data_IF_344765390909
#
_entry.id   IF_344765390909
#
_cell.length_a   1.000
_cell.length_b   1.000
_cell.length_c   1.000
_cell.angle_alpha   90.00
_cell.angle_beta   90.00
_cell.angle_gamma   90.00
#
_symmetry.space_group_name_H-M   'P 1'
#
loop_
_entity.id
_entity.type
_entity.pdbx_description
1 polymer ?
#
# COMPACT_ATOMS: atom_id res chain seq x y z
N UNK A 1 -1.67 -33.56 -41.85
CA UNK A 1 -3.00 -32.89 -41.70
C UNK A 1 -2.33 -31.42 -41.38
N UNK A 2 -2.68 -30.80 -42.10
CA UNK A 2 -1.68 -29.69 -42.09
C UNK A 2 -2.41 -28.30 -41.96
N UNK A 3 -1.98 -26.69 -41.62
CA UNK A 3 -2.86 -25.73 -41.35
C UNK A 3 -3.22 -25.13 -39.99
N UNK A 4 -2.00 -24.59 -39.22
CA UNK A 4 -2.79 -23.64 -38.86
C UNK A 4 -0.84 -22.67 -37.81
N UNK A 5 0.22 -22.87 -38.74
CA UNK A 5 1.25 -21.90 -37.79
C UNK A 5 1.14 -20.53 -39.04
N UNK A 6 1.12 -19.69 -38.28
CA UNK A 6 0.96 -18.12 -39.23
C UNK A 6 2.53 -18.05 -40.10
N UNK A 7 2.53 -18.32 -41.29
CA UNK A 7 3.15 -18.43 -42.05
C UNK A 7 4.40 -16.87 -41.86
N UNK A 8 4.45 -16.50 -41.27
CA UNK A 8 5.16 -15.03 -41.70
C UNK A 8 6.05 -14.79 -40.16
N UNK A 9 5.98 -15.45 -38.95
CA UNK A 9 6.95 -15.57 -38.29
C UNK A 9 8.01 -16.40 -38.15
N UNK A 10 9.68 -15.56 -38.30
CA UNK A 10 10.59 -16.33 -37.50
C UNK A 10 10.63 -17.36 -36.10
N UNK A 11 11.06 -18.17 -36.37
CA UNK A 11 11.34 -18.74 -34.67
C UNK A 11 11.55 -17.49 -33.68
N UNK A 12 12.75 -17.02 -34.17
CA UNK A 12 13.26 -15.75 -33.41
C UNK A 12 12.41 -14.58 -33.20
N UNK A 13 11.30 -14.25 -33.98
CA UNK A 13 10.53 -13.43 -33.66
C UNK A 13 9.60 -13.83 -32.97
N UNK A 14 8.82 -15.22 -32.92
CA UNK A 14 7.59 -16.08 -32.17
C UNK A 14 8.30 -15.83 -30.32
N UNK A 15 9.69 -16.41 -30.26
CA UNK A 15 10.79 -16.18 -28.81
C UNK A 15 10.05 -14.67 -27.90
N UNK A 16 10.58 -13.86 -29.32
CA UNK A 16 10.48 -12.55 -28.93
C UNK A 16 9.28 -11.88 -28.67
N UNK A 17 8.25 -12.19 -28.80
CA UNK A 17 6.91 -11.66 -28.66
C UNK A 17 6.13 -12.71 -27.38
N UNK A 18 6.41 -14.11 -27.07
CA UNK A 18 6.30 -14.52 -25.80
C UNK A 18 7.08 -13.94 -24.74
N UNK A 19 8.18 -13.92 -24.92
CA UNK A 19 9.13 -12.65 -23.99
C UNK A 19 8.07 -10.99 -23.58
N UNK A 20 8.29 -11.14 -24.48
CA UNK A 20 6.70 -9.40 -24.11
C UNK A 20 6.19 -9.73 -23.87
N UNK A 21 4.62 -10.60 -24.12
CA UNK A 21 3.96 -11.04 -23.26
C UNK A 21 4.15 -11.01 -21.85
N UNK A 22 4.59 -12.28 -21.65
CA UNK A 22 5.95 -12.47 -20.25
C UNK A 22 5.71 -10.71 -19.34
N UNK A 23 6.85 -10.22 -19.87
CA UNK A 23 6.94 -8.74 -19.20
C UNK A 23 5.26 -8.33 -19.53
N UNK A 24 4.58 -8.26 -20.30
CA UNK A 24 3.33 -7.42 -19.80
C UNK A 24 2.69 -8.37 -19.15
N UNK A 25 2.80 -9.88 -18.47
CA UNK A 25 1.88 -10.05 -17.46
C UNK A 25 2.35 -9.52 -16.19
N UNK A 26 3.98 -9.95 -16.33
CA UNK A 26 4.26 -9.35 -15.19
C UNK A 26 4.31 -7.44 -14.76
N UNK A 27 4.10 -6.75 -15.73
CA UNK A 27 4.50 -5.47 -15.37
C UNK A 27 2.88 -5.52 -14.64
N UNK A 28 1.54 -6.32 -15.52
CA UNK A 28 -0.40 -6.16 -14.98
C UNK A 28 -0.30 -6.53 -13.42
N UNK A 29 0.51 -7.52 -13.16
CA UNK A 29 1.53 -8.62 -11.80
C UNK A 29 1.41 -6.99 -10.65
N UNK A 30 2.01 -6.42 -11.35
CA UNK A 30 2.51 -5.29 -10.40
C UNK A 30 1.43 -3.98 -10.28
N UNK A 31 1.09 -3.87 -11.31
CA UNK A 31 -0.46 -2.41 -11.17
C UNK A 31 -0.85 -3.18 -10.35
N UNK A 32 -1.60 -4.65 -9.88
CA UNK A 32 -2.37 -4.62 -9.02
C UNK A 32 -2.00 -4.69 -7.69
N UNK A 33 -0.90 -5.52 -7.61
CA UNK A 33 -0.50 -5.22 -6.76
C UNK A 33 0.36 -4.25 -5.67
N UNK A 34 0.59 -3.25 -6.16
CA UNK A 34 0.36 -1.91 -5.92
C UNK A 34 -0.74 -1.17 -5.62
N UNK A 35 -1.44 -1.40 -6.29
CA UNK A 35 -3.00 -0.96 -5.59
C UNK A 35 -3.50 -1.45 -4.40
N UNK A 36 -3.56 -3.12 -4.55
CA UNK A 36 -3.81 -3.83 -3.54
C UNK A 36 -3.02 -3.44 -1.86
N UNK A 37 -1.58 -3.30 -2.34
CA UNK A 37 -1.23 -2.66 -1.11
C UNK A 37 -0.94 -1.39 -0.93
N UNK A 38 -1.62 -0.12 -1.87
CA UNK A 38 -1.55 1.49 -1.58
C UNK A 38 -3.46 1.33 -0.59
N UNK A 39 -4.23 0.53 -1.55
CA UNK A 39 -5.26 0.12 -0.42
C UNK A 39 -5.47 -0.14 1.12
N UNK A 40 -4.26 -1.42 1.08
CA UNK A 40 -3.91 -1.51 2.50
C UNK A 40 -2.97 -0.66 3.60
N UNK A 41 -1.89 -0.08 2.56
CA UNK A 41 -1.37 1.44 3.04
C UNK A 41 -2.17 2.52 3.27
N UNK A 42 -3.85 3.09 2.76
CA UNK A 42 -4.80 3.56 3.36
C UNK A 42 -5.22 3.23 4.24
N UNK A 43 -5.65 1.75 5.04
CA UNK A 43 -6.21 1.55 5.65
C UNK A 43 -5.30 1.56 6.85
N UNK A 44 -3.91 1.27 7.23
CA UNK A 44 -2.95 1.36 8.01
C UNK A 44 -2.68 2.83 8.40
N UNK A 45 -2.92 3.93 7.23
CA UNK A 45 -2.77 5.25 7.71
C UNK A 45 -3.56 5.64 9.16
N UNK A 46 -4.95 5.51 8.11
CA UNK A 46 -6.30 5.80 9.00
C UNK A 46 -6.55 5.25 10.56
N UNK A 47 -6.12 3.83 10.42
CA UNK A 47 -5.74 3.72 12.07
C UNK A 47 -4.58 3.82 12.71
N UNK A 48 -3.71 4.23 12.30
CA UNK A 48 -2.70 5.51 12.74
C UNK A 48 -3.05 7.00 13.31
N UNK A 49 -3.97 7.27 12.35
CA UNK A 49 -4.67 8.75 12.37
C UNK A 49 -5.12 8.78 13.98
N UNK A 50 -6.42 7.51 14.30
CA UNK A 50 -7.08 7.22 15.36
C UNK A 50 -5.86 7.21 16.40
N UNK A 51 -4.98 6.24 16.42
CA UNK A 51 -4.59 5.99 17.73
C UNK A 51 -3.57 7.51 18.03
N UNK A 52 -2.99 8.63 17.37
CA UNK A 52 -2.37 9.31 17.71
C UNK A 52 -3.02 10.51 18.06
N UNK A 53 -4.15 10.25 18.12
CA UNK A 53 -5.36 11.25 18.81
C UNK A 53 -5.53 10.65 19.99
N UNK A 54 -5.78 9.44 19.81
CA UNK A 54 -5.44 8.85 21.55
C UNK A 54 -3.90 8.87 22.16
N UNK A 55 -3.04 9.13 21.66
CA UNK A 55 -1.57 9.53 22.36
C UNK A 55 -1.63 10.99 22.51
N UNK A 56 -2.30 11.87 21.59
CA UNK A 56 -2.18 13.34 21.79
C UNK A 56 -3.19 13.62 23.21
N UNK A 57 -4.45 12.92 23.27
CA UNK A 57 -4.79 13.23 24.58
C UNK A 57 -4.20 12.82 25.16
N UNK A 58 -3.71 11.56 25.70
CA UNK A 58 -2.27 11.19 26.53
C UNK A 58 -1.33 11.89 27.30
N UNK A 59 -0.62 12.38 26.28
CA UNK A 59 0.66 12.92 26.43
C UNK A 59 0.11 14.94 27.11
N UNK A 60 -1.38 15.11 26.74
CA UNK A 60 -2.01 16.15 27.51
C UNK A 60 -2.47 16.21 28.99
N UNK A 61 -2.88 14.67 29.27
CA UNK A 61 -3.83 14.32 30.05
C UNK A 61 -1.80 14.37 31.76
N UNK A 62 -0.91 14.03 30.70
CA UNK A 62 0.20 12.80 31.47
C UNK A 62 1.13 14.72 31.47
N UNK A 63 1.32 16.36 30.97
CA UNK A 63 1.14 16.76 31.06
C UNK A 63 0.80 17.90 32.65
N UNK A 64 -0.53 17.59 32.37
CA UNK A 64 -1.31 18.35 33.41
C UNK A 64 -1.12 17.17 34.79
N UNK A 65 -1.14 16.31 34.77
CA UNK A 65 -0.62 15.30 36.05
C UNK A 65 0.57 16.01 36.68
N UNK A 66 1.66 15.98 35.52
CA UNK A 66 3.18 16.09 36.31
C UNK A 66 3.17 17.57 36.29
N UNK A 67 2.57 18.16 35.76
CA UNK A 67 2.56 20.10 36.01
C UNK A 67 1.95 20.54 37.34
N UNK A 68 1.09 19.63 37.93
CA UNK A 68 0.03 19.65 39.28
C UNK A 68 0.97 19.51 40.55
N UNK A 69 2.34 18.96 40.53
CA UNK A 69 2.92 18.14 41.59
C UNK A 69 3.03 19.68 42.97
N UNK A 70 3.62 20.71 42.29
CA UNK A 70 3.94 21.69 43.31
C UNK A 70 2.22 22.25 44.12
N UNK A 71 2.06 21.64 45.13
CA UNK A 71 1.06 21.97 45.93
C UNK A 71 -0.89 21.56 45.91
N UNK A 72 -0.96 20.47 45.50
CA UNK A 72 -1.90 19.32 45.13
C UNK A 72 -2.43 18.87 46.46
N UNK A 73 -3.61 18.60 47.24
CA UNK A 73 -3.89 18.38 48.08
C UNK A 73 -4.25 16.46 47.77
N UNK A 74 -3.91 16.15 47.09
CA UNK A 74 -4.30 14.61 46.65
C UNK A 74 -2.57 13.69 47.12
N UNK A 75 -2.85 12.64 47.57
CA UNK A 75 -1.75 11.37 48.32
C UNK A 75 -1.30 11.22 46.86
N UNK A 76 0.13 11.03 47.62
CA UNK A 76 1.24 10.44 45.87
C UNK A 76 1.14 9.21 45.72
N UNK A 77 0.23 8.27 46.47
CA UNK A 77 -0.01 7.31 46.28
C UNK A 77 -1.11 7.20 44.85
N UNK A 78 -1.82 8.12 44.96
CA UNK A 78 -2.88 8.43 43.72
C UNK A 78 -2.43 8.37 42.82
N UNK A 79 -1.67 9.55 42.85
CA UNK A 79 -0.24 10.48 41.10
C UNK A 79 0.16 9.51 40.51
N UNK A 80 1.02 8.52 41.51
CA UNK A 80 1.80 7.12 40.92
C UNK A 80 1.22 6.25 40.20
N UNK A 81 0.07 5.84 40.68
CA UNK A 81 -1.15 4.82 40.11
C UNK A 81 -2.18 5.46 38.99
N UNK A 82 -1.83 6.51 38.70
CA UNK A 82 -2.49 7.40 37.46
C UNK A 82 -1.28 7.63 36.25
N UNK A 83 -0.17 8.19 36.94
CA UNK A 83 0.73 8.31 35.65
C UNK A 83 1.20 7.16 35.20
N UNK A 84 0.88 5.71 35.97
CA UNK A 84 1.36 4.10 35.85
C UNK A 84 0.65 4.13 34.55
N UNK A 85 -0.68 4.49 34.83
CA UNK A 85 -1.88 4.02 33.91
C UNK A 85 -1.91 4.60 32.73
N UNK A 86 -1.26 6.09 32.60
CA UNK A 86 -1.09 6.79 31.63
C UNK A 86 -0.28 6.20 30.62
N UNK A 87 1.33 5.63 31.30
CA UNK A 87 2.31 5.20 30.36
C UNK A 87 2.02 4.17 29.99
N UNK A 88 1.56 3.30 30.79
CA UNK A 88 1.06 1.75 30.21
C UNK A 88 0.29 2.18 29.00
N UNK A 89 -1.35 3.15 29.07
CA UNK A 89 -1.94 3.04 27.92
C UNK A 89 -0.93 3.47 26.52
N UNK A 90 -0.09 4.80 27.08
CA UNK A 90 0.13 5.10 25.80
C UNK A 90 1.84 4.05 24.96
N UNK A 91 2.56 3.10 25.93
CA UNK A 91 3.27 2.42 25.52
C UNK A 91 1.85 0.69 24.48
N UNK A 92 1.09 0.58 25.19
CA UNK A 92 -0.22 -0.54 24.44
C UNK A 92 -0.08 0.59 23.05
N UNK A 93 -0.14 1.75 22.22
CA UNK A 93 -0.82 2.35 21.68
C UNK A 93 0.79 2.23 20.90
N UNK A 94 1.71 2.96 21.38
CA UNK A 94 2.79 3.05 20.61
C UNK A 94 3.16 1.54 20.20
N UNK A 95 3.18 0.45 20.37
CA UNK A 95 3.29 -0.93 20.21
C UNK A 95 2.08 -1.58 19.03
N UNK A 96 1.32 -1.00 18.93
CA UNK A 96 0.15 -1.49 17.88
C UNK A 96 0.93 -0.03 16.75
N UNK A 97 0.66 1.01 16.80
CA UNK A 97 1.67 1.69 15.82
C UNK A 97 2.88 1.09 15.02
N UNK A 98 3.47 0.49 16.20
CA UNK A 98 5.15 -0.40 15.48
C UNK A 98 4.82 -1.46 14.97
N UNK A 99 3.76 -2.59 15.36
CA UNK A 99 3.39 -3.58 14.59
C UNK A 99 2.79 -2.85 13.15
N UNK A 100 1.84 -1.93 12.89
CA UNK A 100 1.33 -1.28 12.02
C UNK A 100 2.51 -1.15 11.19
N UNK A 101 3.38 -0.39 11.05
CA UNK A 101 4.92 -0.04 10.70
C UNK A 101 5.87 -0.81 10.36
N UNK A 102 5.63 -1.92 10.75
CA UNK A 102 6.39 -3.69 10.66
C UNK A 102 5.52 -4.26 9.33
N UNK A 103 4.05 -4.11 9.69
CA UNK A 103 3.56 -4.86 8.57
C UNK A 103 3.37 -4.15 7.39
N UNK A 104 3.41 -3.00 7.13
CA UNK A 104 3.51 -2.23 5.55
C UNK A 104 5.08 -2.35 4.96
N UNK A 105 5.93 -2.33 6.33
CA UNK A 105 7.56 -2.79 5.60
C UNK A 105 7.97 -3.81 5.30
N UNK A 106 6.74 -5.12 6.15
CA UNK A 106 6.95 -6.35 5.58
C UNK A 106 5.99 -6.41 3.96
N UNK A 107 5.05 -6.01 3.66
CA UNK A 107 4.39 -6.03 2.46
C UNK A 107 5.43 -5.71 1.51
N UNK A 108 5.27 -4.09 1.45
CA UNK A 108 6.56 -3.76 0.93
C UNK A 108 7.41 -4.30 0.49
N UNK A 109 8.19 -5.19 1.15
CA UNK A 109 9.14 -5.86 0.66
C UNK A 109 9.23 -6.63 -0.02
N UNK A 110 7.91 -7.12 0.14
CA UNK A 110 7.22 -8.37 -0.39
C UNK A 110 7.10 -7.95 -1.92
N UNK A 111 6.75 -6.57 -2.28
CA UNK A 111 6.86 -5.88 -3.53
C UNK A 111 8.14 -5.74 -4.47
N UNK A 112 9.12 -5.72 -3.64
CA UNK A 112 10.45 -5.24 -4.05
C UNK A 112 10.85 -7.35 -4.70
N UNK A 113 10.28 -7.70 -4.36
CA UNK A 113 10.87 -9.30 -4.88
C UNK A 113 10.06 -9.42 -5.84
N UNK A 114 9.02 -9.13 -6.16
CA UNK A 114 8.37 -8.97 -7.51
C UNK A 114 9.10 -8.02 -8.54
N UNK A 115 9.43 -6.84 -8.22
CA UNK A 115 10.20 -5.60 -8.59
C UNK A 115 11.09 -6.44 -10.03
N UNK A 116 11.87 -7.13 -8.77
CA UNK A 116 13.36 -8.22 -8.77
C UNK A 116 12.94 -9.02 -10.59
N UNK A 117 12.02 -9.82 -9.83
CA UNK A 117 11.44 -10.71 -11.05
C UNK A 117 11.34 -9.93 -12.58
N UNK A 118 9.71 -8.64 -12.47
CA UNK A 118 9.85 -7.72 -13.41
C UNK A 118 11.72 -7.46 -14.19
N UNK A 119 11.86 -6.72 -13.30
CA UNK A 119 13.35 -6.50 -14.15
C UNK A 119 14.72 -7.40 -14.66
N UNK A 120 14.56 -8.51 -13.79
CA UNK A 120 15.16 -9.71 -14.61
C UNK A 120 14.42 -10.13 -15.91
N UNK A 121 13.24 -10.24 -16.06
CA UNK A 121 12.57 -10.37 -17.47
C UNK A 121 12.59 -9.21 -18.40
N UNK A 122 12.73 -8.25 -18.13
CA UNK A 122 13.00 -7.07 -18.87
C UNK A 122 14.43 -6.72 -19.34
N UNK A 123 15.38 -7.04 -18.42
CA UNK A 123 16.30 -7.18 -19.20
C UNK A 123 17.07 -8.35 -19.94
N UNK A 124 16.37 -9.46 -20.22
CA UNK A 124 16.65 -10.78 -20.86
C UNK A 124 15.53 -10.28 -22.54
N UNK A 125 14.97 -8.98 -22.56
CA UNK A 125 14.13 -8.20 -23.47
C UNK A 125 15.22 -8.06 -24.41
N UNK A 126 15.46 -8.22 -26.01
CA UNK A 126 15.68 -7.87 -27.22
C UNK A 126 15.50 -6.46 -27.15
N UNK A 127 16.07 -5.55 -26.61
CA UNK A 127 15.66 -3.53 -27.32
C UNK A 127 15.93 -3.63 -28.55
N UNK A 128 16.41 -4.21 -29.48
CA UNK A 128 17.18 -3.95 -31.10
C UNK A 128 15.95 -3.80 -32.03
N UNK A 129 15.00 -4.97 -31.21
CA UNK A 129 13.58 -5.40 -32.15
C UNK A 129 12.59 -4.17 -32.28
N UNK A 130 12.84 -2.85 -32.00
CA UNK A 130 11.68 -1.70 -31.99
C UNK A 130 10.69 -1.90 -31.90
N UNK A 131 9.77 -2.95 -31.04
CA UNK A 131 8.66 -3.35 -31.36
C UNK A 131 7.68 -2.20 -30.48
N UNK A 132 6.23 -2.02 -30.48
CA UNK A 132 5.44 -1.16 -30.13
C UNK A 132 5.53 -0.81 -28.62
N UNK A 133 5.82 -2.56 -27.82
CA UNK A 133 6.06 -2.34 -26.77
C UNK A 133 7.31 -1.77 -26.15
N UNK A 134 8.68 -1.62 -26.54
CA UNK A 134 9.82 -1.22 -26.37
C UNK A 134 9.94 0.16 -26.88
N UNK A 135 9.22 1.03 -28.03
CA UNK A 135 9.58 1.96 -28.29
C UNK A 135 8.13 2.95 -27.92
N UNK A 136 7.22 1.99 -27.02
CA UNK A 136 6.05 2.50 -27.13
C UNK A 136 5.17 3.08 -28.57
N UNK A 137 3.49 3.63 -28.19
CA UNK A 137 2.50 3.82 -29.28
C UNK A 137 1.77 5.25 -29.30
N UNK A 138 1.40 5.45 -29.95
CA UNK A 138 0.40 6.69 -29.76
C UNK A 138 -0.72 6.48 -28.32
N UNK A 139 -0.90 5.21 -27.89
CA UNK A 139 -1.59 4.88 -26.88
C UNK A 139 -0.93 4.64 -25.68
N UNK A 140 -0.17 3.95 -25.80
CA UNK A 140 1.08 3.57 -24.49
C UNK A 140 2.38 4.02 -24.47
N UNK A 141 2.74 4.03 -23.62
CA UNK A 141 4.28 4.19 -23.34
C UNK A 141 4.87 3.20 -23.56
N UNK A 142 6.35 3.62 -23.73
CA UNK A 142 7.57 2.12 -23.83
C UNK A 142 7.57 1.37 -22.06
N UNK A 143 7.82 0.07 -22.15
CA UNK A 143 7.85 -0.77 -21.06
C UNK A 143 9.43 -0.07 -20.45
N UNK A 144 10.48 0.49 -21.12
CA UNK A 144 11.57 1.34 -19.93
C UNK A 144 10.73 2.47 -19.19
N UNK A 145 9.82 3.15 -19.63
CA UNK A 145 8.57 3.99 -18.98
C UNK A 145 8.40 3.66 -17.67
N UNK A 146 7.31 1.94 -17.83
CA UNK A 146 6.52 1.76 -16.58
C UNK A 146 7.68 0.94 -16.02
N UNK A 147 9.34 0.84 -16.32
CA UNK A 147 10.11 0.36 -15.41
C UNK A 147 10.57 1.17 -14.77
N UNK A 148 10.27 2.72 -14.97
CA UNK A 148 10.73 3.47 -13.71
C UNK A 148 10.12 3.92 -13.24
N UNK A 149 8.75 3.68 -13.66
CA UNK A 149 7.56 4.13 -12.38
C UNK A 149 7.26 3.08 -11.90
N UNK A 150 7.66 1.87 -11.78
CA UNK A 150 7.86 0.87 -10.95
C UNK A 150 8.91 1.01 -9.69
N UNK A 151 9.78 1.51 -10.21
CA UNK A 151 10.74 1.98 -9.26
C UNK A 151 10.59 3.15 -8.27
N UNK A 152 10.07 4.43 -8.97
CA UNK A 152 9.44 5.37 -8.23
C UNK A 152 8.52 5.00 -7.04
N UNK A 153 7.46 4.67 -7.43
CA UNK A 153 5.92 3.70 -6.69
C UNK A 153 6.53 2.79 -5.35
N UNK A 154 8.34 2.25 -5.57
CA UNK A 154 8.27 1.85 -4.77
C UNK A 154 9.03 2.51 -3.57
N UNK A 155 10.04 3.17 -4.38
CA UNK A 155 10.76 4.08 -3.86
C UNK A 155 10.13 5.21 -2.27
N UNK A 156 8.99 5.36 -3.57
CA UNK A 156 7.70 6.68 -2.32
C UNK A 156 7.45 5.82 -1.31
N UNK A 157 6.70 4.36 -1.70
CA UNK A 157 6.33 3.92 -0.60
C UNK A 157 6.99 3.28 0.67
N UNK A 158 8.15 2.99 0.36
CA UNK A 158 9.32 2.63 1.33
C UNK A 158 10.26 3.65 2.16
N UNK A 159 9.76 5.19 1.68
CA UNK A 159 10.38 6.22 1.76
C UNK A 159 9.64 6.35 2.86
N UNK A 160 7.94 6.72 2.69
CA UNK A 160 7.22 7.08 3.34
C UNK A 160 6.88 6.08 4.63
N UNK A 161 6.91 4.92 4.50
CA UNK A 161 7.47 3.84 6.23
C UNK A 161 8.46 4.14 6.88
N UNK A 162 9.34 4.40 6.19
CA UNK A 162 11.09 4.97 6.86
C UNK A 162 10.46 5.94 7.48
N UNK A 163 10.22 7.11 7.13
CA UNK A 163 10.13 8.55 7.72
C UNK A 163 8.52 8.27 9.24
N UNK A 164 7.27 7.51 8.63
CA UNK A 164 7.23 7.04 9.98
C UNK A 164 7.63 6.44 10.73
N UNK A 165 8.33 5.37 10.34
CA UNK A 165 8.93 4.78 11.55
C UNK A 165 10.00 6.10 12.55
N UNK A 166 10.76 6.60 12.02
CA UNK A 166 11.51 7.60 12.48
C UNK A 166 10.80 8.75 13.07
N UNK A 167 9.84 9.01 13.01
CA UNK A 167 8.79 10.24 13.45
C UNK A 167 7.95 9.59 15.29
N UNK A 168 7.45 7.94 14.61
CA UNK A 168 7.85 7.21 15.54
C UNK A 168 8.54 7.11 16.73
N UNK A 169 9.61 6.81 16.29
CA UNK A 169 10.76 7.01 17.48
C UNK A 169 10.88 8.09 18.56
N UNK A 170 10.03 9.36 17.88
CA UNK A 170 10.33 10.51 18.68
C UNK A 170 9.02 10.68 19.59
N UNK A 171 7.97 9.46 19.84
CA UNK A 171 6.46 10.14 20.13
C UNK A 171 7.44 9.93 21.61
N UNK A 172 6.88 11.01 22.43
CA UNK A 172 7.26 10.87 24.21
C UNK A 172 5.63 11.32 24.33
N UNK A 173 5.31 10.76 26.22
CA UNK A 173 3.94 11.38 27.06
C UNK A 173 4.52 12.55 27.43
N UNK A 174 5.66 13.20 27.26
CA UNK A 174 5.98 14.51 27.60
C UNK A 174 6.08 15.94 26.41
N UNK A 175 6.31 14.99 24.85
CA UNK A 175 6.35 16.05 23.86
C UNK A 175 4.96 15.83 23.22
N UNK A 176 4.26 17.43 23.07
CA UNK A 176 3.59 17.00 22.44
C UNK A 176 3.64 18.01 20.47
N UNK A 177 4.68 18.14 21.10
CA UNK A 177 5.51 18.63 19.24
C UNK A 177 5.97 17.10 18.47
N UNK A 178 6.10 16.25 19.37
CA UNK A 178 6.46 14.99 18.61
C UNK A 178 5.30 14.53 18.14
N UNK A 179 4.04 14.80 18.49
CA UNK A 179 2.60 13.89 18.49
C UNK A 179 2.10 14.82 16.83
N UNK A 180 2.36 15.80 17.77
CA UNK A 180 1.61 17.22 16.10
C UNK A 180 2.26 16.57 15.40
N UNK A 181 3.78 16.19 15.43
CA UNK A 181 4.37 16.22 14.21
C UNK A 181 4.37 14.92 13.37
N UNK A 182 4.09 13.97 14.34
CA UNK A 182 3.33 12.55 13.63
C UNK A 182 2.03 12.52 13.16
N UNK A 183 1.42 13.67 13.58
CA UNK A 183 -0.39 14.04 13.04
C UNK A 183 -0.26 14.62 11.74
N UNK A 184 0.63 16.24 11.36
CA UNK A 184 0.72 16.53 10.61
C UNK A 184 1.18 15.07 9.08
N UNK A 185 2.13 14.30 9.41
CA UNK A 185 3.07 13.66 8.76
C UNK A 185 1.90 12.38 8.26
N UNK A 186 0.81 11.67 9.30
CA UNK A 186 -0.13 10.94 8.54
C UNK A 186 -1.04 11.81 7.95
N UNK A 187 -1.08 12.98 8.38
CA UNK A 187 -2.19 13.62 7.23
C UNK A 187 -1.63 14.32 5.76
N UNK A 188 -0.64 14.52 5.77
CA UNK A 188 0.39 14.99 4.35
C UNK A 188 0.29 13.88 3.31
N UNK A 189 0.85 11.95 4.20
CA UNK A 189 0.69 11.05 3.27
C UNK A 189 -0.47 10.98 3.14
N UNK A 190 -1.37 10.63 3.89
CA UNK A 190 -3.07 10.08 3.46
C UNK A 190 -3.67 10.77 2.44
N UNK A 191 -3.25 12.47 2.29
CA UNK A 191 -4.13 12.96 1.65
C UNK A 191 -3.16 13.16 0.47
N UNK A 192 -2.67 12.24 -0.11
CA UNK A 192 -1.35 13.01 -1.72
C UNK A 192 -2.36 12.62 -2.53
N UNK A 193 -3.16 13.36 -3.29
CA UNK A 193 -4.08 13.42 -4.47
C UNK A 193 -3.02 13.12 -5.51
N UNK A 194 -1.92 13.62 -5.89
CA UNK A 194 -1.08 13.22 -6.53
C UNK A 194 -0.55 12.02 -6.64
N UNK A 195 0.09 11.31 -5.75
CA UNK A 195 0.62 9.87 -5.77
C UNK A 195 -0.30 8.84 -6.22
N UNK A 196 -1.65 9.42 -5.42
CA UNK A 196 -2.79 8.45 -5.83
C UNK A 196 -3.29 8.26 -7.38
N UNK A 197 -3.16 9.54 -8.07
CA UNK A 197 -3.59 9.66 -9.18
C UNK A 197 -2.69 9.15 -9.55
N UNK A 198 -1.34 8.97 -9.61
CA UNK A 198 -0.31 8.56 -10.80
C UNK A 198 -0.19 7.33 -10.46
N UNK A 199 -0.11 6.63 -9.22
CA UNK A 199 -0.71 4.98 -9.46
C UNK A 199 -2.00 4.68 -9.60
N UNK A 200 -2.95 5.34 -9.23
CA UNK A 200 -4.18 4.79 -10.11
C UNK A 200 -4.62 4.83 -11.65
N UNK A 201 -3.91 5.48 -11.91
CA UNK A 201 -4.08 6.09 -13.25
C UNK A 201 -2.87 6.44 -14.47
N UNK A 202 -1.93 6.80 -13.90
CA UNK A 202 -0.48 7.03 -14.81
C UNK A 202 0.02 5.43 -15.23
N UNK A 203 0.14 4.95 -13.65
CA UNK A 203 0.59 3.18 -14.11
C UNK A 203 0.53 2.73 -14.84
N UNK A 204 -0.87 2.79 -15.12
CA UNK A 204 -1.59 1.74 -15.92
C UNK A 204 -1.05 1.51 -17.46
N UNK A 205 -0.78 0.35 -17.49
CA UNK A 205 0.13 0.20 -19.00
C UNK A 205 -1.43 0.28 -20.39
N UNK A 206 -2.40 -0.55 -19.81
CA UNK A 206 -3.60 -0.26 -20.75
C UNK A 206 -5.09 -0.63 -19.74
N UNK A 207 -5.51 0.39 -20.18
CA UNK A 207 -7.38 -0.44 -19.33
C UNK A 207 -8.19 -1.51 -19.91
N UNK A 208 -7.78 -1.56 -21.47
CA UNK A 208 -8.58 -2.77 -22.08
C UNK A 208 -7.89 -4.14 -21.45
N UNK A 209 -6.62 -3.90 -20.57
CA UNK A 209 -6.04 -5.71 -20.10
C UNK A 209 -6.44 -5.31 -18.85
N UNK A 210 -7.27 -4.38 -17.84
CA UNK A 210 -7.82 -4.70 -16.76
C UNK A 210 -8.63 -5.51 -16.67
N UNK A 211 -9.02 -6.20 -15.63
CA UNK A 211 -10.07 -7.24 -15.87
C UNK A 211 -11.58 -6.56 -15.81
N UNK A 212 -12.17 -6.66 -16.39
CA UNK A 212 -13.71 -5.97 -16.83
C UNK A 212 -14.49 -5.50 -15.33
N UNK A 213 -15.10 -4.97 -15.03
CA UNK A 213 -15.44 -4.83 -13.64
C UNK A 213 -16.92 -5.71 -13.91
N UNK A 214 -16.50 -6.18 -13.10
CA UNK A 214 -18.00 -7.61 -12.56
C UNK A 214 -19.10 -7.23 -12.06
N UNK A 215 -20.07 -6.93 -12.89
CA UNK A 215 -21.55 -6.52 -12.45
C UNK A 215 -21.67 -7.04 -10.98
N UNK A 216 -21.77 -5.87 -10.05
CA UNK A 216 -22.22 -5.83 -8.29
C UNK A 216 -23.05 -7.48 -8.34
N UNK A 217 -24.27 -7.79 -9.65
CA UNK A 217 -25.02 -8.64 -9.43
C UNK A 217 -24.12 -10.24 -9.82
N UNK A 218 -23.46 -10.11 -10.68
CA UNK A 218 -22.42 -11.59 -10.46
C UNK A 218 -22.04 -11.60 -9.63
N UNK A 219 -21.39 -11.14 -8.65
CA UNK A 219 -20.47 -11.61 -7.08
C UNK A 219 -22.11 -12.44 -6.65
N UNK A 220 -23.19 -11.74 -6.20
CA UNK A 220 -24.17 -12.58 -5.80
C UNK A 220 -24.44 -14.44 -7.04
N UNK A 221 -24.59 -14.28 -8.36
CA UNK A 221 -24.51 -15.56 -8.33
C UNK A 221 -23.81 -16.75 -8.48
N UNK A 222 -22.67 -16.30 -8.05
CA UNK A 222 -21.20 -17.16 -7.64
C UNK A 222 -21.59 -18.05 -6.14
N UNK A 223 -22.46 -17.22 -5.28
CA UNK A 223 -22.61 -17.73 -4.20
C UNK A 223 -24.05 -19.03 -4.23
N UNK A 224 -24.77 -18.85 -5.29
CA UNK A 224 -25.88 -19.30 -5.59
C UNK A 224 -25.91 -20.79 -5.70
N UNK A 225 -24.96 -21.70 -6.01
CA UNK A 225 -24.65 -22.49 -6.56
C UNK A 225 -25.51 -23.79 -5.60
N UNK A 226 -25.40 -22.98 -4.32
CA UNK A 226 -25.78 -24.13 -3.30
C UNK A 226 -27.15 -23.85 -2.21
N UNK A 227 -27.67 -23.32 -2.95
CA UNK A 227 -29.17 -22.61 -2.08
C UNK A 227 -30.34 -23.96 -3.13
N UNK A 228 -30.37 -25.47 -2.27
CA UNK A 228 -30.94 -26.00 -3.13
C UNK A 228 -32.41 -26.27 -1.91
N UNK A 229 -32.38 -25.45 -0.91
CA UNK A 229 -33.76 -25.06 -0.03
C UNK A 229 -34.55 -23.56 0.29
N UNK A 230 -34.39 -23.12 -0.91
CA UNK A 230 -35.43 -22.00 -0.62
C UNK A 230 -37.04 -22.25 -1.63
N UNK A 231 -37.62 -23.39 -0.53
CA UNK A 231 -38.88 -23.80 -0.58
C UNK A 231 -39.63 -21.96 0.00
N UNK A 232 -39.66 -21.04 -1.06
CA UNK A 232 -40.69 -20.16 -0.14
C UNK A 232 -42.22 -20.76 0.04
N UNK A 233 -42.51 -21.19 0.67
CA UNK A 233 -44.32 -21.20 1.32
C UNK A 233 -44.75 -19.28 1.30
N UNK A 234 -45.41 -19.44 0.47
CA UNK A 234 -45.86 -18.11 0.34
C UNK A 234 -47.48 -18.94 0.64
N UNK A 235 -48.28 -18.37 1.67
CA UNK A 235 -49.44 -18.37 2.45
C UNK A 235 -49.94 -16.72 2.80
#
# INVERSE_FOLDING_TARGET
MSKNSEAHLTPQLKEHYEMEAEILALLMEMEKRYRDYYEFYQCELESQKIIIERLWLLTQRYLILISSTPGCRYPEVYTLSAEEAIINEYEEKLEVMRGSNNDMKHAVLDLNIECKKFYEAYNQLDKNMETPLILGDKYHHSIEHHKEMVADIFNYLYSAILKMKCYMHQLDPISLESVEDYRELLKADSSNEEFEEFLMKKFVYCKCLQPRPTCPILKLKCAHGKIHNLNVYYK
#
